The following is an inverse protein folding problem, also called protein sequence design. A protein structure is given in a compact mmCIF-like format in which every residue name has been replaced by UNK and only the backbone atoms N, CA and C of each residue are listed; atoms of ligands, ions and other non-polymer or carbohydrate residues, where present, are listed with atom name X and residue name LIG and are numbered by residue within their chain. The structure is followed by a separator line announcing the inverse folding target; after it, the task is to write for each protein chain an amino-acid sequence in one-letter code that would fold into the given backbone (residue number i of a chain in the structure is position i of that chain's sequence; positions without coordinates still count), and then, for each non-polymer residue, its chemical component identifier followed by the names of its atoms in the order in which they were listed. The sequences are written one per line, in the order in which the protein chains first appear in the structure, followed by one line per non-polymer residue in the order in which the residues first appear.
data_IF_925991990731
#
_entry.id   IF_925991990731
#
_cell.length_a   1.000
_cell.length_b   1.000
_cell.length_c   1.000
_cell.angle_alpha   90.00
_cell.angle_beta   90.00
_cell.angle_gamma   90.00
#
_symmetry.space_group_name_H-M   'P 1'
#
loop_
_entity.id
_entity.type
_entity.pdbx_description
1 polymer ?
#
# COMPACT_ATOMS: atom_id res chain seq x y z
N UNK A 1 -7.88 9.38 8.78
CA UNK A 1 -6.46 9.08 9.58
C UNK A 1 -5.69 8.07 9.01
N UNK A 2 -5.41 6.89 9.37
CA UNK A 2 -4.00 6.36 8.81
C UNK A 2 -3.43 6.57 7.50
N UNK A 3 -3.99 6.66 6.30
CA UNK A 3 -3.48 6.75 5.23
C UNK A 3 -2.55 8.16 5.32
N UNK A 4 -3.63 9.33 5.42
CA UNK A 4 -2.97 10.52 5.64
C UNK A 4 -1.29 10.35 6.38
N UNK A 5 -1.30 10.02 7.42
CA UNK A 5 -0.13 9.82 8.70
C UNK A 5 0.60 9.14 6.98
N UNK A 6 0.31 7.71 6.87
CA UNK A 6 1.37 7.43 5.71
C UNK A 6 2.10 7.94 4.76
N UNK A 7 1.25 8.88 4.34
CA UNK A 7 1.48 9.77 2.98
C UNK A 7 2.51 10.89 3.18
N UNK A 8 2.71 11.20 5.07
CA UNK A 8 3.15 12.17 5.20
C UNK A 8 4.11 12.05 5.27
N UNK A 9 4.88 10.83 5.89
CA UNK A 9 6.12 10.33 6.14
C UNK A 9 6.75 9.99 5.07
N UNK A 10 6.36 10.08 3.22
CA UNK A 10 6.40 9.32 2.25
C UNK A 10 7.24 11.54 1.95
N UNK A 11 6.10 11.71 1.69
CA UNK A 11 5.85 13.53 0.55
C UNK A 11 5.70 14.49 1.25
N UNK A 12 5.16 14.34 2.60
CA UNK A 12 5.31 15.44 3.15
C UNK A 12 6.03 16.80 2.84
N UNK A 13 5.71 18.07 2.41
CA UNK A 13 5.90 18.90 2.18
C UNK A 13 7.43 19.10 2.87
N UNK A 14 9.03 20.16 1.75
CA UNK A 14 9.82 20.68 3.06
C UNK A 14 9.69 22.42 2.62
N UNK A 15 9.84 22.61 3.64
CA UNK A 15 10.09 24.32 3.66
C UNK A 15 8.90 25.43 3.65
N UNK A 16 7.72 24.90 4.42
CA UNK A 16 6.48 25.38 3.92
C UNK A 16 5.88 26.04 4.99
N UNK A 17 6.45 25.96 6.44
CA UNK A 17 6.35 26.06 7.83
C UNK A 17 5.15 25.35 8.39
N UNK A 18 5.07 24.19 7.69
CA UNK A 18 3.78 22.87 8.32
C UNK A 18 4.06 21.96 8.91
N UNK A 19 4.02 21.34 9.62
CA UNK A 19 4.00 20.12 10.29
C UNK A 19 5.42 19.62 9.99
N UNK A 20 5.89 18.31 9.69
CA UNK A 20 7.44 17.94 9.55
C UNK A 20 7.44 17.37 7.73
N UNK A 21 8.63 16.85 7.59
CA UNK A 21 8.93 16.68 6.15
C UNK A 21 8.70 14.81 6.00
N UNK A 22 8.52 14.59 4.10
CA UNK A 22 8.19 13.61 4.11
C UNK A 22 10.32 13.03 4.04
N UNK A 23 10.77 11.76 3.42
CA UNK A 23 11.33 11.03 3.43
C UNK A 23 11.94 11.23 1.85
N UNK A 24 11.00 11.37 0.85
CA UNK A 24 11.16 11.80 -0.75
C UNK A 24 9.93 12.88 -0.69
N UNK A 25 10.17 13.99 -0.59
CA UNK A 25 9.25 15.23 -0.01
C UNK A 25 9.28 15.95 -1.49
N UNK A 26 9.74 15.86 -2.61
CA UNK A 26 9.79 16.26 -4.18
C UNK A 26 9.15 14.96 -4.27
N UNK A 27 8.83 13.87 -4.21
CA UNK A 27 7.91 12.96 -5.03
C UNK A 27 5.99 13.18 -4.79
N UNK A 28 5.42 12.25 -5.88
CA UNK A 28 4.36 12.16 -6.24
C UNK A 28 3.46 11.25 -4.82
N UNK A 29 2.06 11.64 -4.73
CA UNK A 29 1.76 10.48 -3.70
C UNK A 29 0.51 10.48 -4.43
N UNK A 30 -0.31 9.46 -4.09
CA UNK A 30 -1.22 8.74 -4.59
C UNK A 30 -2.33 7.67 -3.27
N UNK A 31 -3.48 8.55 -3.31
CA UNK A 31 -4.43 7.59 -2.29
C UNK A 31 -5.21 6.60 -2.45
N UNK A 32 -5.25 5.37 -2.07
CA UNK A 32 -6.14 4.52 -2.76
C UNK A 32 -7.31 4.06 -1.30
N UNK A 33 -8.54 4.72 -1.18
CA UNK A 33 -9.33 4.33 -0.11
C UNK A 33 -10.00 2.86 -0.21
N UNK A 34 -8.95 2.10 0.34
CA UNK A 34 -9.97 1.06 0.45
C UNK A 34 -10.35 -0.23 1.36
N UNK A 35 -9.70 0.14 2.31
CA UNK A 35 -10.34 0.07 3.44
C UNK A 35 -11.41 0.45 4.92
N UNK A 36 -12.19 1.24 4.06
CA UNK A 36 -13.43 2.00 5.04
C UNK A 36 -14.25 1.34 3.49
N UNK A 37 -14.22 0.32 3.77
CA UNK A 37 -15.55 -0.94 3.31
C UNK A 37 -16.42 -1.93 4.73
N UNK A 38 -17.41 -2.01 4.16
CA UNK A 38 -18.08 -2.74 5.30
C UNK A 38 -17.75 -4.35 5.23
N UNK A 39 -16.96 -4.98 4.37
CA UNK A 39 -16.25 -6.50 4.25
C UNK A 39 -15.10 -6.36 2.94
N UNK A 40 -13.91 -6.69 3.36
CA UNK A 40 -12.94 -6.70 2.29
C UNK A 40 -13.38 -7.77 1.61
N UNK A 41 -12.69 -7.47 0.13
CA UNK A 41 -13.44 -8.34 -0.77
C UNK A 41 -12.12 -8.81 -1.56
N UNK A 42 -11.09 -9.95 -2.14
CA UNK A 42 -10.40 -10.14 -2.99
C UNK A 42 -9.97 -9.38 -3.89
N UNK A 43 -11.50 -9.01 -4.56
CA UNK A 43 -11.51 -7.75 -6.14
C UNK A 43 -11.34 -6.31 -5.70
N UNK A 44 -11.64 -5.83 -4.47
CA UNK A 44 -11.08 -4.33 -3.63
C UNK A 44 -9.77 -4.35 -3.53
N UNK A 45 -9.03 -5.92 -3.15
CA UNK A 45 -7.80 -5.90 -2.96
C UNK A 45 -6.30 -5.80 -4.07
N UNK A 46 -7.30 -6.67 -4.92
CA UNK A 46 -6.59 -6.42 -6.47
C UNK A 46 -6.79 -5.19 -7.38
N UNK A 47 -8.30 -5.04 -7.78
CA UNK A 47 -8.37 -3.45 -7.80
C UNK A 47 -7.37 -2.27 -7.26
N UNK A 48 -7.00 -2.27 -6.21
CA UNK A 48 -6.08 -1.78 -5.35
C UNK A 48 -4.82 -1.87 -5.41
N UNK A 49 -4.15 -2.89 -5.72
CA UNK A 49 -2.80 -3.83 -6.31
C UNK A 49 -2.54 -3.80 -7.35
N UNK A 50 -3.37 -3.57 -8.19
CA UNK A 50 -3.29 -3.53 -9.45
C UNK A 50 -3.62 -1.59 -10.26
N UNK A 51 -3.69 -0.64 -9.18
CA UNK A 51 -4.04 -0.05 -10.18
C UNK A 51 -3.37 1.56 -10.38
N UNK A 52 -3.72 1.50 -11.70
CA UNK A 52 -2.52 2.50 -12.46
C UNK A 52 -1.28 1.79 -12.53
N UNK A 53 -0.89 0.91 -12.60
CA UNK A 53 0.46 -0.29 -12.65
C UNK A 53 1.62 0.69 -13.48
N UNK A 54 1.49 2.03 -14.28
CA UNK A 54 2.60 2.42 -15.07
C UNK A 54 2.58 3.84 -14.44
N UNK A 55 2.01 4.31 -14.18
CA UNK A 55 2.00 5.36 -12.98
C UNK A 55 2.55 5.42 -12.10
N UNK A 56 2.01 4.50 -10.87
CA UNK A 56 2.51 4.21 -9.68
C UNK A 56 3.77 3.62 -9.81
N UNK A 57 4.69 3.77 -9.38
CA UNK A 57 5.86 3.12 -9.27
C UNK A 57 5.70 2.42 -7.72
N UNK A 58 5.19 2.64 -6.62
CA UNK A 58 5.93 2.11 -5.80
C UNK A 58 4.27 1.89 -4.57
N UNK A 59 3.63 0.50 -3.84
CA UNK A 59 2.61 0.15 -3.26
C UNK A 59 3.04 0.32 -2.09
N UNK A 60 2.86 1.18 -1.22
CA UNK A 60 2.81 1.03 0.51
C UNK A 60 1.85 1.00 0.99
N UNK A 61 1.54 -0.58 1.83
CA UNK A 61 0.58 -1.08 2.25
C UNK A 61 0.69 -1.55 3.69
N UNK A 62 0.16 -1.17 4.57
CA UNK A 62 -0.27 -1.98 6.41
C UNK A 62 -1.22 -2.36 6.77
N UNK A 63 -1.80 -3.39 5.97
CA UNK A 63 -2.92 -4.44 5.93
C UNK A 63 -2.75 -5.82 6.09
N UNK A 64 -3.39 -6.54 6.67
CA UNK A 64 -3.67 -7.76 6.39
C UNK A 64 -4.24 -8.53 7.11
N UNK A 65 -4.51 -10.34 7.34
CA UNK A 65 -5.09 -10.92 8.27
C UNK A 65 -5.12 -10.43 9.57
N UNK A 66 -5.77 -10.61 9.88
CA UNK A 66 -5.80 -10.10 11.87
C UNK A 66 -4.86 -10.52 12.75
N UNK A 67 -3.86 -9.61 13.38
CA UNK A 67 -2.61 -9.98 14.07
C UNK A 67 -3.13 -10.43 15.87
N UNK A 68 -3.55 -11.59 15.69
CA UNK A 68 -4.06 -12.10 16.77
C UNK A 68 -3.63 -13.45 17.36
N UNK A 69 -2.49 -13.78 16.55
CA UNK A 69 -1.70 -14.94 16.44
C UNK A 69 -2.20 -16.69 16.37
N UNK A 70 -3.44 -16.29 15.97
CA UNK A 70 -4.41 -17.62 15.42
C UNK A 70 -4.39 -17.41 14.21
N UNK A 71 -4.54 -16.39 13.48
CA UNK A 71 -5.22 -16.45 12.04
C UNK A 71 -3.94 -16.59 11.43
N UNK A 72 -4.66 -17.41 10.02
CA UNK A 72 -3.72 -17.85 9.28
C UNK A 72 -4.57 -17.53 7.71
N UNK A 73 -4.27 -16.46 7.34
CA UNK A 73 -4.65 -15.88 6.09
C UNK A 73 -3.99 -15.47 5.07
N UNK A 74 -4.18 -15.04 3.81
CA UNK A 74 -3.58 -14.11 3.11
C UNK A 74 -4.17 -13.97 1.70
N UNK A 75 -3.29 -13.39 0.38
CA UNK A 75 -4.05 -13.25 -0.79
C UNK A 75 -4.82 -14.35 -1.70
N UNK A 76 -6.00 -13.67 -2.07
CA UNK A 76 -7.31 -14.24 -2.81
C UNK A 76 -6.41 -14.38 -4.30
N UNK A 77 -7.15 -15.50 -5.03
CA UNK A 77 -6.64 -15.39 -6.67
C UNK A 77 -6.49 -14.18 -7.19
N UNK A 78 -7.28 -13.28 -7.45
CA UNK A 78 -7.64 -11.90 -7.96
C UNK A 78 -6.13 -10.97 -7.86
N UNK A 79 -5.98 -11.22 -6.38
CA UNK A 79 -4.77 -10.16 -5.75
C UNK A 79 -3.49 -10.88 -5.92
N UNK A 80 -3.51 -12.28 -6.07
CA UNK A 80 -2.58 -12.64 -6.47
C UNK A 80 -1.79 -12.40 -7.39
N UNK A 81 -2.85 -12.07 -8.07
CA UNK A 81 -2.40 -12.39 -10.19
C UNK A 81 -2.47 -10.74 -10.20
N UNK A 82 -3.05 -9.84 -9.41
CA UNK A 82 -2.66 -8.50 -9.37
C UNK A 82 -1.53 -8.42 -9.36
N UNK A 83 -0.78 -8.41 -8.07
CA UNK A 83 0.53 -8.49 -7.62
C UNK A 83 1.57 -9.25 -8.50
N UNK A 84 1.38 -10.34 -9.48
CA UNK A 84 2.32 -10.98 -10.19
C UNK A 84 2.67 -10.16 -11.40
N UNK A 85 0.92 -9.96 -11.87
CA UNK A 85 1.29 -8.39 -12.93
C UNK A 85 2.06 -7.52 -12.67
N UNK A 86 1.49 -7.17 -11.79
CA UNK A 86 2.69 -5.40 -11.17
C UNK A 86 3.84 -5.84 -11.28
N UNK A 87 4.49 -6.85 -10.57
CA UNK A 87 5.79 -7.45 -10.42
C UNK A 87 6.67 -7.09 -11.75
N UNK A 88 5.96 -7.80 -13.01
CA UNK A 88 6.40 -8.34 -14.17
C UNK A 88 6.05 -7.48 -15.92
N UNK A 89 4.96 -6.99 -15.49
CA UNK A 89 4.52 -5.86 -16.49
C UNK A 89 4.31 -4.56 -16.02
N UNK A 90 4.11 -3.78 -14.34
CA UNK A 90 4.35 -2.79 -14.39
C UNK A 90 5.20 -2.17 -14.14
N UNK A 91 5.35 -0.58 -13.91
CA UNK A 91 6.45 0.10 -14.14
C UNK A 91 6.86 0.15 -15.66
N UNK A 92 6.03 -0.16 -16.39
CA UNK A 92 6.34 -0.25 -17.99
C UNK A 92 7.45 -1.57 -18.55
N UNK A 93 7.15 -2.47 -17.56
CA UNK A 93 8.13 -4.10 -17.58
C UNK A 93 9.66 -3.78 -16.51
N UNK A 94 9.22 -2.76 -16.11
CA UNK A 94 10.75 -2.52 -14.31
C UNK A 94 10.36 -3.74 -13.14
N UNK A 95 8.47 -3.90 -13.40
CA UNK A 95 7.90 -4.21 -12.03
C UNK A 95 7.87 -3.05 -11.20
N UNK A 96 6.68 -3.13 -10.51
CA UNK A 96 6.00 -2.61 -9.13
C UNK A 96 6.84 -3.13 -8.33
N UNK A 97 6.74 -1.94 -6.95
CA UNK A 97 7.51 -2.00 -6.10
C UNK A 97 6.50 -2.72 -4.43
N UNK A 98 6.48 -3.76 -4.45
CA UNK A 98 5.16 -3.68 -3.20
C UNK A 98 5.55 -3.40 -1.20
N UNK A 99 5.50 -2.58 -0.60
CA UNK A 99 6.24 -2.42 0.33
C UNK A 99 5.10 -2.64 1.59
N UNK A 100 5.42 -3.90 2.74
CA UNK A 100 4.05 -3.96 3.29
C UNK A 100 5.17 -4.04 4.76
N UNK A 101 4.19 -3.70 5.72
CA UNK A 101 4.36 -3.87 7.31
C UNK A 101 4.52 -5.03 7.47
N UNK A 102 5.28 -5.37 8.76
CA UNK A 102 5.15 -6.96 9.15
C UNK A 102 4.20 -7.40 10.15
N UNK A 103 2.91 -6.58 10.28
CA UNK A 103 2.36 -6.85 11.31
C UNK A 103 2.31 -6.58 12.65
N UNK A 104 1.39 -6.24 13.84
CA UNK A 104 1.54 -5.44 14.53
C UNK A 104 1.25 -6.81 15.99
N UNK A 105 1.31 -8.10 15.69
CA UNK A 105 0.69 -8.95 16.92
C UNK A 105 1.60 -9.59 17.46
N UNK A 106 3.19 -8.89 17.24
CA UNK A 106 4.22 -8.89 18.26
C UNK A 106 3.60 -8.87 20.01
N UNK A 107 4.50 -9.96 20.38
CA UNK A 107 4.14 -9.26 22.64
C UNK A 107 5.14 -7.49 22.57
N UNK A 108 4.54 -7.29 23.57
CA UNK A 108 4.95 -5.87 24.13
C UNK A 108 6.71 -6.44 25.11
#
# INVERSE_FOLDING_TARGET
SHGTRCAGEVAAARDNGVCGVGVAYDSKVAGIRMLDQPYMTDLIEANSMGHEPNLIDIYSASWGPTDDGKTVDGPRNATMRAIVRGVNEGRNGYGNIYVWASGDGGED
#
